data_IF_176734962118
#
_entry.id   IF_176734962118
#
_cell.length_a   1.000
_cell.length_b   1.000
_cell.length_c   1.000
_cell.angle_alpha   90.00
_cell.angle_beta   90.00
_cell.angle_gamma   90.00
#
_symmetry.space_group_name_H-M   'P 1'
#
loop_
_entity.id
_entity.type
_entity.pdbx_description
1 polymer ?
#
# COMPACT_ATOMS: atom_id res chain seq x y z
N UNK A 1 6.58 18.29 7.56
CA UNK A 1 5.08 18.12 7.53
C UNK A 1 4.59 17.93 8.10
N UNK A 2 3.30 18.03 8.65
CA UNK A 2 2.89 17.03 9.86
C UNK A 2 1.91 15.87 9.11
N UNK A 3 2.06 14.93 9.78
CA UNK A 3 1.82 13.75 9.35
C UNK A 3 0.73 13.26 10.13
N UNK A 4 0.01 12.08 9.91
CA UNK A 4 -1.40 10.83 10.52
C UNK A 4 -0.39 10.09 10.33
N UNK A 5 0.47 9.43 10.65
CA UNK A 5 1.74 8.64 11.01
C UNK A 5 2.26 8.47 12.36
N UNK A 6 1.21 7.16 12.87
CA UNK A 6 2.04 6.69 14.33
C UNK A 6 4.11 6.69 14.04
N UNK A 7 4.47 5.75 13.46
CA UNK A 7 5.54 5.65 12.78
C UNK A 7 5.88 6.29 11.87
N UNK A 8 6.70 7.45 12.47
CA UNK A 8 7.40 8.28 11.69
C UNK A 8 8.14 8.29 10.27
N UNK A 9 8.98 7.18 10.53
CA UNK A 9 10.63 6.72 10.06
C UNK A 9 10.02 7.30 9.02
N UNK A 10 9.36 7.02 7.71
CA UNK A 10 9.25 7.40 7.01
C UNK A 10 9.57 8.77 6.32
N UNK A 11 8.53 9.73 7.30
CA UNK A 11 8.55 11.17 7.37
C UNK A 11 10.26 11.99 7.77
N UNK A 12 10.18 11.00 8.68
CA UNK A 12 12.07 11.17 9.29
C UNK A 12 13.47 11.10 8.39
N UNK A 13 12.98 10.24 7.46
CA UNK A 13 13.61 9.85 6.54
C UNK A 13 14.06 10.36 4.90
N UNK A 14 13.07 11.22 5.37
CA UNK A 14 12.48 12.03 3.50
C UNK A 14 14.01 12.80 3.31
N UNK A 15 14.74 13.32 2.03
CA UNK A 15 15.14 14.21 1.40
C UNK A 15 15.19 15.61 2.42
N UNK A 16 16.37 16.16 2.91
CA UNK A 16 16.17 17.49 3.28
C UNK A 16 15.45 18.77 2.25
N UNK A 17 14.73 19.21 3.17
CA UNK A 17 13.96 20.24 2.27
C UNK A 17 14.27 21.26 1.14
N UNK A 18 15.47 21.72 1.03
CA UNK A 18 16.21 21.88 -0.29
C UNK A 18 16.27 21.27 -1.35
N UNK A 19 16.19 19.85 -1.18
CA UNK A 19 16.31 19.14 -2.38
C UNK A 19 14.66 18.82 -2.64
N UNK A 20 13.79 19.54 -2.03
CA UNK A 20 12.66 19.06 -2.88
C UNK A 20 12.01 19.78 -3.81
N UNK A 21 11.67 19.42 -5.07
CA UNK A 21 10.91 19.84 -5.94
C UNK A 21 10.10 21.34 -5.49
N UNK A 22 9.69 22.03 -6.44
CA UNK A 22 8.89 23.07 -6.35
C UNK A 22 7.13 22.55 -6.94
N UNK A 23 6.51 22.55 -5.82
CA UNK A 23 5.15 21.91 -5.81
C UNK A 23 4.45 22.92 -6.61
N UNK A 24 3.53 22.93 -8.05
CA UNK A 24 3.04 23.59 -8.36
C UNK A 24 1.78 23.08 -8.58
N UNK A 25 0.85 23.63 -7.42
CA UNK A 25 -0.34 23.32 -7.26
C UNK A 25 -1.57 24.11 -7.58
N UNK A 26 -1.40 25.08 -8.56
CA UNK A 26 -1.46 26.25 -8.91
C UNK A 26 -2.95 26.29 -9.39
N UNK A 27 -3.46 25.14 -10.08
CA UNK A 27 -4.51 24.49 -10.68
C UNK A 27 -5.80 24.24 -9.84
N UNK A 28 -6.67 24.31 -9.51
CA UNK A 28 -8.25 23.83 -8.34
C UNK A 28 -8.28 22.09 -8.23
N UNK A 29 -7.56 21.60 -9.64
CA UNK A 29 -8.09 19.88 -9.58
C UNK A 29 -7.01 19.77 -8.59
N UNK A 30 -5.38 20.24 -8.35
CA UNK A 30 -4.55 19.78 -7.67
C UNK A 30 -4.08 19.71 -6.45
N UNK A 31 -5.15 21.08 -5.95
CA UNK A 31 -5.86 21.29 -4.78
C UNK A 31 -5.95 20.25 -3.32
N UNK A 32 -5.31 19.35 -2.87
CA UNK A 32 -5.49 18.53 -2.13
C UNK A 32 -5.76 19.13 -1.23
N UNK A 33 -6.61 18.34 0.42
CA UNK A 33 -6.51 19.14 1.54
C UNK A 33 -5.63 18.30 2.24
N UNK A 34 -5.31 18.95 3.39
CA UNK A 34 -4.42 19.16 4.14
C UNK A 34 -4.08 17.12 4.74
N UNK A 35 -4.76 16.35 4.67
CA UNK A 35 -5.15 15.24 5.07
C UNK A 35 -6.32 14.52 4.02
N UNK A 36 -5.53 13.35 3.41
CA UNK A 36 -6.04 12.78 2.39
C UNK A 36 -5.77 11.01 2.84
N UNK A 37 -6.64 10.55 2.39
CA UNK A 37 -6.32 9.00 2.79
C UNK A 37 -6.42 8.43 0.87
N UNK A 38 -5.52 7.81 0.17
CA UNK A 38 -5.78 7.92 -1.09
C UNK A 38 -6.62 6.82 -1.72
N UNK A 39 -6.37 5.63 -0.93
CA UNK A 39 -7.77 4.65 -0.96
C UNK A 39 -8.98 5.09 -0.62
N UNK A 40 -9.67 5.90 0.04
CA UNK A 40 -10.36 6.55 0.18
C UNK A 40 -11.02 7.54 -0.99
N UNK A 41 -10.46 8.12 -1.82
CA UNK A 41 -10.55 9.31 -2.84
C UNK A 41 -10.68 7.90 -3.92
N UNK A 42 -9.69 7.13 -4.44
CA UNK A 42 -9.63 6.75 -5.64
C UNK A 42 -10.39 5.27 -5.63
N UNK A 43 -11.26 4.62 -4.33
CA UNK A 43 -11.81 3.83 -3.96
C UNK A 43 -13.57 3.85 -3.89
N UNK A 44 -13.15 4.40 -2.37
CA UNK A 44 -14.91 4.31 -1.60
C UNK A 44 -15.28 5.47 -2.03
N UNK A 45 -14.92 6.86 -2.69
CA UNK A 45 -15.91 7.34 -3.00
C UNK A 45 -16.25 7.06 -4.34
N UNK A 46 -15.94 6.05 -5.14
CA UNK A 46 -17.24 5.89 -6.02
C UNK A 46 -17.82 4.85 -5.93
N UNK A 47 -17.69 4.17 -4.99
CA UNK A 47 -19.08 3.26 -4.08
C UNK A 47 -19.95 4.50 -4.21
N UNK A 48 -19.31 4.71 -2.61
CA UNK A 48 -20.55 6.30 -2.13
C UNK A 48 -20.99 6.83 -3.14
N UNK A 49 -20.81 7.57 -4.41
CA UNK A 49 -21.51 8.07 -5.36
C UNK A 49 -22.75 7.07 -6.49
N UNK A 50 -22.37 5.55 -6.11
CA UNK A 50 -23.38 5.01 -6.56
C UNK A 50 -22.55 4.19 -7.67
N UNK A 51 -21.69 4.24 -8.34
CA UNK A 51 -20.98 4.08 -9.21
C UNK A 51 -20.10 2.33 -8.67
N UNK A 52 -20.27 1.75 -7.57
CA UNK A 52 -20.25 0.81 -6.91
C UNK A 52 -19.75 -0.95 -8.00
N UNK A 53 -20.69 -0.62 -9.03
CA UNK A 53 -21.15 -1.88 -9.90
C UNK A 53 -20.42 -1.63 -11.06
N UNK A 54 -19.56 -0.47 -11.47
CA UNK A 54 -18.89 -0.07 -12.66
C UNK A 54 -17.11 -1.56 -12.74
N UNK A 55 -17.12 -1.81 -13.69
CA UNK A 55 -15.76 -2.78 -13.71
C UNK A 55 -14.90 -1.96 -13.14
N UNK A 56 -14.10 -2.10 -12.33
CA UNK A 56 -12.64 -1.23 -11.87
C UNK A 56 -11.31 -1.77 -12.10
N UNK A 57 -11.03 -3.21 -11.65
CA UNK A 57 -10.00 -3.86 -12.09
C UNK A 57 -10.34 -5.08 -12.58
N UNK A 58 -9.38 -5.83 -13.96
CA UNK A 58 -9.37 -7.18 -14.47
C UNK A 58 -8.02 -7.94 -14.32
N UNK A 59 -8.17 -8.60 -14.42
CA UNK A 59 -6.87 -9.58 -14.90
C UNK A 59 -6.68 -10.80 -14.41
N UNK A 60 -5.80 -11.79 -14.81
CA UNK A 60 -5.94 -13.75 -14.33
C UNK A 60 -7.17 -14.19 -14.35
N UNK A 61 -8.43 -13.65 -15.26
CA UNK A 61 -9.93 -14.61 -15.17
C UNK A 61 -10.62 -13.59 -14.32
N UNK A 62 -10.06 -12.69 -13.62
CA UNK A 62 -10.99 -12.42 -12.72
C UNK A 62 -11.46 -10.71 -13.03
N UNK A 63 -12.72 -10.12 -12.66
CA UNK A 63 -12.98 -9.01 -12.87
C UNK A 63 -13.61 -8.59 -11.94
N UNK A 64 -13.44 -7.65 -10.99
CA UNK A 64 -14.15 -6.75 -9.81
C UNK A 64 -14.57 -6.01 -10.22
N UNK A 65 -15.82 -5.16 -9.90
CA UNK A 65 -16.52 -3.31 -9.72
C UNK A 65 -15.63 -3.04 -8.57
N UNK A 66 -15.75 -1.90 -8.58
CA UNK A 66 -15.55 -0.99 -7.30
C UNK A 66 -15.50 -1.41 -5.84
N UNK A 67 -17.12 -1.97 -5.68
CA UNK A 67 -17.69 -2.09 -5.25
C UNK A 67 -16.70 -3.64 -4.37
N UNK A 68 -16.92 -4.52 -5.19
CA UNK A 68 -16.25 -5.99 -5.22
C UNK A 68 -14.56 -5.57 -4.77
N UNK A 69 -13.99 -5.03 -5.21
CA UNK A 69 -12.55 -4.50 -4.93
C UNK A 69 -12.54 -3.85 -3.50
N UNK A 70 -13.17 -3.01 -2.98
CA UNK A 70 -13.55 -2.12 -2.08
C UNK A 70 -13.54 -3.10 -0.42
N UNK A 71 -14.79 -4.18 -1.16
CA UNK A 71 -15.02 -5.03 0.01
C UNK A 71 -13.43 -6.05 0.65
N UNK A 72 -13.19 -6.43 -0.75
CA UNK A 72 -11.84 -7.26 -0.74
C UNK A 72 -10.76 -6.01 0.25
N UNK A 73 -10.19 -5.17 -0.42
CA UNK A 73 -9.47 -3.74 0.68
C UNK A 73 -10.04 -4.07 1.72
N UNK A 74 -11.49 -3.66 2.57
CA UNK A 74 -11.71 -3.79 3.58
C UNK A 74 -11.39 -4.75 4.74
N UNK A 75 -11.51 -6.00 4.30
CA UNK A 75 -10.93 -7.58 4.36
C UNK A 75 -9.33 -7.28 5.01
N UNK A 76 -8.74 -7.37 3.89
CA UNK A 76 -7.20 -6.88 4.11
C UNK A 76 -7.21 -6.22 5.02
N UNK A 77 -7.54 -5.22 5.03
CA UNK A 77 -7.32 -3.70 5.98
C UNK A 77 -7.53 -4.69 7.38
N UNK A 78 -8.57 -4.93 7.62
CA UNK A 78 -9.01 -5.52 9.20
C UNK A 78 -8.12 -6.61 9.68
N UNK A 79 -7.62 -7.35 8.89
CA UNK A 79 -6.54 -8.01 9.28
C UNK A 79 -4.90 -7.69 9.46
N UNK A 80 -5.35 -6.69 8.73
CA UNK A 80 -3.49 -5.85 8.98
C UNK A 80 -3.82 -5.56 10.10
N UNK A 81 -4.61 -4.75 10.51
CA UNK A 81 -5.02 -3.42 11.59
C UNK A 81 -5.19 -4.67 12.77
N UNK A 82 -6.37 -5.54 12.65
CA UNK A 82 -7.11 -6.21 14.25
C UNK A 82 -6.31 -7.65 14.21
N UNK A 83 -5.42 -8.47 13.38
CA UNK A 83 -4.76 -9.56 13.67
C UNK A 83 -3.64 -9.67 13.35
N UNK A 84 -2.79 -8.51 12.68
CA UNK A 84 -1.68 -8.30 12.37
C UNK A 84 -0.84 -7.05 13.14
N UNK A 85 -1.57 -6.27 13.99
CA UNK A 85 -1.37 -5.00 15.02
C UNK A 85 -0.89 -4.15 14.05
N UNK A 86 -0.88 -3.82 12.46
CA UNK A 86 -0.53 -3.31 11.72
C UNK A 86 -0.79 -1.13 12.48
N UNK A 87 0.17 -0.43 12.39
CA UNK A 87 -0.46 0.82 12.74
C UNK A 87 0.14 1.87 11.47
N UNK A 88 -0.62 2.90 11.69
CA UNK A 88 0.00 4.18 10.50
C UNK A 88 1.13 4.45 10.55
N UNK A 89 1.47 4.53 9.52
CA UNK A 89 3.17 5.02 9.31
C UNK A 89 3.82 3.60 9.25
N UNK A 90 3.62 2.03 9.22
CA UNK A 90 4.35 1.38 9.02
C UNK A 90 4.30 0.62 7.23
N UNK A 91 5.44 -0.37 7.23
CA UNK A 91 5.97 0.10 5.89
C UNK A 91 5.69 -1.66 5.70
N UNK A 92 4.73 -2.29 4.90
CA UNK A 92 4.32 -3.13 4.32
C UNK A 92 4.49 -3.73 2.44
N UNK A 93 5.63 -4.65 2.64
CA UNK A 93 5.78 -5.39 1.80
C UNK A 93 4.75 -5.89 0.88
N UNK A 94 4.93 -5.22 -0.23
CA UNK A 94 3.26 -6.01 -1.23
C UNK A 94 4.80 -6.93 -2.36
N UNK A 95 4.21 -8.34 -2.28
CA UNK A 95 5.05 -9.10 -3.13
C UNK A 95 4.02 -9.87 -3.82
N UNK A 96 4.09 -9.88 -5.45
CA UNK A 96 3.21 -10.52 -6.14
C UNK A 96 2.88 -10.10 -7.25
N UNK A 97 2.23 -11.05 -8.74
CA UNK A 97 2.40 -10.47 -9.57
C UNK A 97 0.73 -9.43 -9.75
N UNK A 98 1.22 -9.06 -10.76
CA UNK A 98 0.26 -7.86 -11.36
C UNK A 98 -1.18 -8.70 -11.70
N UNK A 99 -1.74 -8.48 -10.46
CA UNK A 99 -3.53 -9.44 -10.65
C UNK A 99 -4.26 -8.37 -9.31
N UNK A 100 -5.59 -8.48 -9.83
CA UNK A 100 -6.60 -7.94 -8.77
C UNK A 100 -6.18 -7.85 -7.34
N UNK A 101 -5.75 -8.90 -7.17
CA UNK A 101 -5.53 -8.97 -5.35
C UNK A 101 -4.62 -8.36 -5.35
N UNK A 102 -3.24 -8.08 -6.17
CA UNK A 102 -2.42 -7.11 -5.33
C UNK A 102 -3.01 -5.75 -5.27
N UNK A 103 -3.56 -5.33 -6.47
CA UNK A 103 -4.63 -4.02 -6.11
C UNK A 103 -5.29 -3.89 -4.91
N UNK A 104 -5.72 -4.79 -4.73
CA UNK A 104 -6.93 -4.95 -3.29
C UNK A 104 -5.72 -5.14 -2.09
N UNK A 105 -4.39 -5.50 -1.90
CA UNK A 105 -3.80 -5.34 -1.09
C UNK A 105 -3.43 -4.00 -1.24
N UNK A 106 -2.83 -3.05 -2.01
CA UNK A 106 -2.44 -1.67 -2.19
C UNK A 106 -3.17 -1.14 -1.60
N UNK A 107 -4.54 -1.16 -1.66
CA UNK A 107 -6.06 -0.56 -1.55
C UNK A 107 -6.07 -0.45 0.37
N UNK A 108 -5.78 -1.52 0.55
CA UNK A 108 -5.73 -2.30 2.08
C UNK A 108 -4.71 -1.52 2.62
N UNK A 109 -3.63 -1.76 2.19
CA UNK A 109 -2.42 -1.24 3.53
C UNK A 109 -2.71 0.25 3.53
N UNK A 110 -2.88 1.02 2.34
CA UNK A 110 -3.09 2.45 2.15
C UNK A 110 -4.42 3.12 3.00
N UNK A 111 -5.45 2.10 2.79
CA UNK A 111 -6.98 1.99 3.82
C UNK A 111 -6.14 2.50 5.01
N UNK A 112 -5.58 1.45 5.47
CA UNK A 112 -4.82 1.06 6.95
C UNK A 112 -4.58 2.19 7.66
N UNK A 113 -3.62 2.97 6.94
CA UNK A 113 -2.57 4.20 7.16
C UNK A 113 -1.22 3.38 6.76
N UNK A 114 -1.41 2.27 6.04
CA UNK A 114 0.33 2.02 6.30
C UNK A 114 0.67 2.44 4.85
N UNK A 115 1.95 1.88 4.69
CA UNK A 115 3.27 2.76 3.64
C UNK A 115 3.01 1.34 2.86
N UNK A 116 2.78 1.39 1.61
CA UNK A 116 2.57 0.43 0.53
C UNK A 116 4.57 0.44 0.07
N UNK A 117 4.98 -0.56 0.12
CA UNK A 117 6.38 -1.35 -0.58
C UNK A 117 6.16 -2.23 -1.53
N UNK A 118 6.15 -1.95 -3.03
CA UNK A 118 6.41 -2.58 -4.33
C UNK A 118 7.72 -3.31 -3.90
N UNK A 119 7.19 -4.65 -4.31
CA UNK A 119 8.74 -5.61 -4.92
C UNK A 119 8.58 -5.96 -6.55
N UNK A 120 9.30 -6.25 -6.93
CA UNK A 120 9.74 -7.45 -8.43
C UNK A 120 9.39 -8.68 -7.78
N UNK A 121 8.39 -10.02 -8.22
CA UNK A 121 7.89 -11.17 -8.26
C UNK A 121 9.69 -11.26 -8.32
N UNK A 122 10.30 -11.32 -8.92
CA UNK A 122 11.65 -12.10 -9.87
C UNK A 122 12.51 -11.89 -8.71
N UNK A 123 12.60 -10.68 -7.77
CA UNK A 123 13.93 -10.90 -6.58
C UNK A 123 14.08 -11.82 -6.02
N UNK A 124 15.71 -12.13 -5.40
CA UNK A 124 15.51 -13.17 -5.03
C UNK A 124 15.74 -12.79 -3.02
N UNK A 125 16.21 -13.72 -2.25
CA UNK A 125 15.97 -13.53 -0.90
C UNK A 125 17.61 -11.93 -0.50
N UNK A 126 18.65 -11.76 -1.21
CA UNK A 126 19.71 -11.52 -1.35
C UNK A 126 19.17 -9.79 -1.59
N UNK A 127 18.57 -9.62 -2.78
CA UNK A 127 17.60 -7.93 -2.47
C UNK A 127 16.71 -7.89 -1.71
N UNK A 128 15.67 -9.06 -1.87
CA UNK A 128 14.83 -8.50 -0.81
C UNK A 128 14.95 -8.41 0.71
N UNK A 129 16.43 -9.03 1.22
CA UNK A 129 17.00 -8.26 2.74
C UNK A 129 17.34 -7.15 2.36
N UNK A 130 17.87 -6.58 1.26
CA UNK A 130 18.06 -5.08 1.44
C UNK A 130 17.06 -4.15 1.56
N UNK A 131 15.69 -4.58 1.02
CA UNK A 131 14.53 -3.91 0.85
C UNK A 131 14.09 -3.93 2.27
N UNK A 132 14.22 -5.03 3.00
CA UNK A 132 13.48 -5.40 4.25
C UNK A 132 14.01 -4.57 5.24
N UNK A 133 15.36 -4.33 5.08
CA UNK A 133 16.34 -3.82 5.89
C UNK A 133 16.17 -2.29 5.93
N UNK A 134 16.17 -1.56 4.57
CA UNK A 134 16.43 -0.32 4.45
C UNK A 134 14.96 0.29 4.75
N UNK A 135 14.17 0.11 4.52
CA UNK A 135 12.62 0.38 4.96
C UNK A 135 12.08 0.01 5.93
N UNK A 136 13.33 -1.09 6.76
CA UNK A 136 12.13 -1.12 7.80
C UNK A 136 11.01 -1.84 8.14
N UNK A 137 10.74 -3.30 7.30
CA UNK A 137 9.51 -3.53 6.71
C UNK A 137 8.66 -4.41 8.20
N UNK A 138 7.73 -3.86 8.52
CA UNK A 138 7.16 -4.32 9.19
C UNK A 138 6.33 -5.70 9.29
N UNK A 139 5.55 -5.47 8.17
CA UNK A 139 4.78 -6.57 7.52
C UNK A 139 4.44 -7.17 5.83
N UNK A 140 4.20 -8.05 5.31
CA UNK A 140 4.50 -8.24 3.84
C UNK A 140 3.00 -8.92 3.82
N UNK A 141 2.38 -9.04 2.56
CA UNK A 141 1.65 -9.41 1.64
C UNK A 141 2.17 -10.17 0.44
N UNK A 142 2.32 -11.35 0.54
CA UNK A 142 2.90 -11.96 -0.48
C UNK A 142 1.91 -13.34 -0.69
N UNK A 143 1.75 -13.35 -2.06
CA UNK A 143 1.81 -14.22 -3.20
C UNK A 143 2.21 -15.66 -2.64
N UNK A 144 1.62 -16.99 -2.15
CA UNK A 144 2.29 -18.28 -1.90
C UNK A 144 3.32 -18.64 -2.31
N UNK A 145 3.47 -18.60 -3.78
CA UNK A 145 4.78 -19.07 -4.68
C UNK A 145 5.70 -18.42 -4.55
N UNK A 146 5.76 -17.24 -4.19
CA UNK A 146 6.72 -16.62 -3.87
C UNK A 146 7.56 -16.39 -2.51
N UNK A 147 6.63 -16.84 -1.62
CA UNK A 147 6.79 -16.92 -0.10
C UNK A 147 8.52 -17.57 0.31
N UNK A 148 9.14 -18.15 -0.15
CA UNK A 148 10.03 -19.03 -0.02
C UNK A 148 11.54 -17.93 0.20
N UNK A 149 11.57 -17.40 -0.81
CA UNK A 149 12.65 -16.01 -1.12
C UNK A 149 12.72 -14.96 0.03
N UNK A 150 11.38 -14.40 0.42
CA UNK A 150 10.46 -13.54 1.15
C UNK A 150 11.04 -14.22 2.77
N UNK A 151 10.96 -15.74 3.45
CA UNK A 151 11.25 -16.24 4.34
C UNK A 151 12.94 -16.57 4.74
N UNK A 152 13.58 -16.31 3.24
CA UNK A 152 15.25 -16.34 3.76
C UNK A 152 15.71 -15.13 3.65
N UNK A 153 14.52 -13.81 3.43
CA UNK A 153 14.87 -12.94 3.41
C UNK A 153 14.64 -11.88 5.20
N UNK A 154 14.44 -13.02 5.82
CA UNK A 154 13.90 -12.37 7.39
C UNK A 154 15.22 -11.88 8.15
N UNK A 155 15.60 -10.52 8.63
CA UNK A 155 16.59 -10.15 8.93
C UNK A 155 16.50 -11.04 10.75
N UNK A 156 17.25 -12.09 11.09
CA UNK A 156 17.83 -12.30 12.38
C UNK A 156 16.24 -12.88 13.27
N UNK A 157 15.98 -14.73 11.92
CA UNK A 157 15.14 -15.92 12.29
C UNK A 157 15.83 -16.64 12.20
#
# INVERSE_FOLDING_TARGET
MPTSHIDTFAADHLPPHERWPEFLFERPELRFPEQLNCASELLDRWVERGQGDRLCVQGNGLRWSYAELQAQANRIARVLVEDLGLVPGNRVLLRGPNAPMLAACWFAVVKAGGIAVGSMPLLRAKELVQIVTKAQISHALCDARLAEELALARPGC
#
